data_IF_191553707223
#
_entry.id   IF_191553707223
#
_cell.length_a   1.000
_cell.length_b   1.000
_cell.length_c   1.000
_cell.angle_alpha   90.00
_cell.angle_beta   90.00
_cell.angle_gamma   90.00
#
_symmetry.space_group_name_H-M   'P 1'
#
loop_
_entity.id
_entity.type
_entity.pdbx_description
1 polymer ?
#
# COMPACT_ATOMS: atom_id res chain seq x y z
N UNK A 1 -51.35 -34.26 7.75
CA UNK A 1 -50.88 -33.43 7.10
C UNK A 1 -50.77 -32.08 7.22
N UNK A 2 -49.30 -31.95 7.81
CA UNK A 2 -48.36 -30.37 9.01
C UNK A 2 -47.75 -30.10 7.54
N UNK A 3 -47.62 -28.66 6.98
CA UNK A 3 -46.76 -28.16 6.16
C UNK A 3 -45.36 -27.70 7.21
N UNK A 4 -44.61 -28.20 7.08
CA UNK A 4 -42.93 -27.61 7.46
C UNK A 4 -42.96 -26.46 7.12
N UNK A 5 -42.87 -25.41 8.36
CA UNK A 5 -42.75 -24.38 7.89
C UNK A 5 -41.28 -23.84 8.13
N UNK A 6 -40.62 -23.84 7.00
CA UNK A 6 -39.22 -23.53 6.59
C UNK A 6 -39.28 -22.12 7.22
N UNK A 7 -38.46 -22.25 8.29
CA UNK A 7 -37.85 -20.79 8.81
C UNK A 7 -36.51 -20.71 7.91
N UNK A 8 -36.37 -19.18 7.39
CA UNK A 8 -34.98 -19.00 6.83
C UNK A 8 -33.65 -18.52 8.12
N UNK A 9 -33.43 -19.73 8.33
CA UNK A 9 -32.38 -19.34 9.28
C UNK A 9 -31.00 -18.16 8.68
N UNK A 10 -31.71 -16.97 9.24
CA UNK A 10 -30.60 -15.92 8.25
C UNK A 10 -29.40 -15.83 9.52
N UNK A 11 -28.14 -17.20 9.03
CA UNK A 11 -27.37 -16.99 10.05
C UNK A 11 -26.29 -16.10 9.18
N UNK A 12 -26.45 -14.52 9.17
CA UNK A 12 -25.79 -13.54 8.61
C UNK A 12 -24.37 -14.28 9.26
N UNK A 13 -23.40 -15.10 8.14
CA UNK A 13 -21.88 -15.21 8.34
C UNK A 13 -21.36 -13.94 8.24
N UNK A 14 -21.39 -13.81 9.54
CA UNK A 14 -19.89 -12.47 9.50
C UNK A 14 -18.71 -12.92 9.49
N UNK A 15 -18.54 -12.71 7.44
CA UNK A 15 -17.18 -12.96 6.90
C UNK A 15 -15.80 -12.16 7.45
N UNK A 16 -15.85 -11.28 8.45
CA UNK A 16 -15.57 -9.87 9.09
C UNK A 16 -14.29 -10.44 10.17
N UNK A 17 -15.31 -11.81 10.92
CA UNK A 17 -14.78 -11.81 12.12
C UNK A 17 -13.64 -12.22 12.22
N UNK A 18 -13.00 -12.97 11.05
CA UNK A 18 -11.92 -13.76 11.25
C UNK A 18 -10.86 -12.95 10.13
N UNK A 19 -10.75 -11.54 9.97
CA UNK A 19 -9.80 -11.25 8.64
C UNK A 19 -8.86 -11.06 9.70
N UNK A 20 -7.32 -11.47 9.26
CA UNK A 20 -6.00 -11.29 10.45
C UNK A 20 -5.80 -10.00 10.45
N UNK A 21 -5.72 -9.71 11.58
CA UNK A 21 -5.21 -7.86 12.22
C UNK A 21 -3.98 -8.24 11.27
N UNK A 22 -4.33 -7.18 9.73
CA UNK A 22 -3.18 -6.53 9.02
C UNK A 22 -2.45 -5.80 9.86
N UNK A 23 -1.02 -5.71 9.61
CA UNK A 23 -0.08 -4.71 10.10
C UNK A 23 -0.32 -3.30 10.89
N UNK A 24 -0.07 -2.97 11.92
CA UNK A 24 -0.88 -1.48 11.98
C UNK A 24 0.18 -0.89 11.48
N UNK A 25 -0.42 0.55 10.53
CA UNK A 25 0.77 1.14 10.27
C UNK A 25 1.06 2.39 10.93
N UNK A 26 2.57 1.93 10.72
CA UNK A 26 3.18 2.86 11.62
C UNK A 26 3.51 4.09 10.69
N UNK A 27 3.18 5.90 11.97
CA UNK A 27 3.80 6.95 11.02
C UNK A 27 5.44 6.89 11.39
N UNK A 28 6.47 7.28 10.10
CA UNK A 28 7.77 7.08 10.09
C UNK A 28 8.36 8.26 10.73
N UNK A 29 7.77 9.52 10.04
CA UNK A 29 7.84 10.89 10.14
C UNK A 29 6.79 11.85 10.32
N UNK A 30 6.76 13.00 10.43
CA UNK A 30 6.08 14.05 10.98
C UNK A 30 6.01 15.17 9.75
N UNK A 31 5.31 14.97 8.56
CA UNK A 31 5.75 16.03 7.19
C UNK A 31 5.10 17.83 7.52
N UNK A 32 4.39 17.67 8.53
CA UNK A 32 3.51 19.27 8.37
C UNK A 32 4.58 20.23 8.54
N UNK A 33 6.05 20.04 8.78
CA UNK A 33 6.74 21.21 8.61
C UNK A 33 8.25 20.83 8.21
N UNK A 34 8.07 19.96 7.26
CA UNK A 34 9.08 19.83 6.50
C UNK A 34 9.16 20.78 5.10
N UNK A 35 10.82 20.41 5.00
CA UNK A 35 10.72 21.16 3.65
C UNK A 35 10.92 20.15 2.22
N UNK A 36 10.20 20.75 1.27
CA UNK A 36 10.63 19.83 0.12
C UNK A 36 11.67 18.68 -0.10
N UNK A 37 13.13 19.42 0.25
CA UNK A 37 14.46 18.53 0.24
C UNK A 37 13.82 17.43 1.14
N UNK A 38 14.00 17.91 2.67
CA UNK A 38 13.47 16.85 3.32
C UNK A 38 12.22 15.71 3.06
N UNK A 39 11.53 16.22 2.77
CA UNK A 39 10.60 14.98 2.42
C UNK A 39 10.45 14.33 1.52
N UNK A 40 11.49 14.66 0.13
CA UNK A 40 11.91 13.58 -0.73
C UNK A 40 12.87 12.84 0.04
N UNK A 41 14.01 13.58 0.85
CA UNK A 41 15.09 12.64 1.86
C UNK A 41 14.29 11.46 2.04
N UNK A 42 13.59 11.85 3.18
CA UNK A 42 12.71 10.83 3.70
C UNK A 42 11.90 9.37 2.41
N UNK A 43 10.82 10.07 1.79
CA UNK A 43 10.31 9.55 0.53
C UNK A 43 11.34 8.48 -0.01
N UNK A 44 12.69 9.05 -0.53
CA UNK A 44 13.33 7.95 -0.86
C UNK A 44 13.74 6.66 -0.23
N UNK A 45 13.19 6.69 0.89
CA UNK A 45 13.64 5.40 2.10
C UNK A 45 12.90 4.34 1.61
N UNK A 46 11.86 4.66 1.35
CA UNK A 46 10.19 3.45 1.24
C UNK A 46 9.78 3.72 -0.11
N UNK A 47 9.22 2.94 -0.72
CA UNK A 47 8.39 2.09 -1.52
C UNK A 47 6.71 3.01 -1.56
N UNK A 48 6.78 4.11 -2.35
CA UNK A 48 5.24 4.88 -2.09
C UNK A 48 4.42 4.27 -3.41
N UNK A 49 3.32 4.78 -3.62
CA UNK A 49 2.06 4.22 -4.57
C UNK A 49 2.76 4.22 -6.36
N UNK A 50 3.54 5.96 -6.40
CA UNK A 50 4.11 6.17 -7.76
C UNK A 50 5.36 5.06 -8.23
N UNK A 51 6.00 4.47 -7.07
CA UNK A 51 7.01 3.42 -7.13
C UNK A 51 6.38 2.28 -7.56
N UNK A 52 5.62 1.93 -6.70
CA UNK A 52 4.40 0.87 -7.07
C UNK A 52 4.22 0.41 -8.52
N UNK A 53 3.66 1.64 -9.39
CA UNK A 53 3.38 1.21 -10.71
C UNK A 53 4.23 0.33 -11.25
N UNK A 54 5.96 1.70 -10.72
CA UNK A 54 6.65 1.42 -11.88
C UNK A 54 7.98 0.08 -11.37
N UNK A 55 7.43 -0.80 -10.07
CA UNK A 55 7.78 -1.68 -9.73
C UNK A 55 7.01 -2.64 -10.78
N UNK A 56 5.75 -2.87 -10.70
CA UNK A 56 4.83 -3.04 -11.35
C UNK A 56 4.76 -3.27 -12.93
N UNK A 57 6.50 -2.76 -13.52
CA UNK A 57 6.37 -2.08 -15.09
C UNK A 57 5.47 -1.36 -15.76
N UNK A 58 4.57 -1.03 -15.12
CA UNK A 58 3.08 -0.33 -15.77
C UNK A 58 3.42 1.33 -15.88
N UNK A 59 4.57 1.58 -15.88
CA UNK A 59 5.24 3.14 -15.46
C UNK A 59 5.66 3.35 -16.78
N UNK A 60 5.58 4.40 -17.47
CA UNK A 60 6.27 4.30 -18.99
C UNK A 60 7.03 5.39 -18.81
N UNK A 61 7.44 6.22 -18.07
CA UNK A 61 8.78 6.48 -17.41
C UNK A 61 9.43 6.56 -16.84
N UNK A 62 9.48 5.30 -16.29
CA UNK A 62 10.35 4.83 -14.99
C UNK A 62 10.50 3.20 -15.30
N UNK A 63 11.58 2.64 -15.70
CA UNK A 63 11.75 1.39 -15.74
C UNK A 63 12.00 0.57 -14.19
N UNK A 64 11.46 -0.40 -13.79
CA UNK A 64 11.83 -1.31 -12.53
C UNK A 64 13.11 -1.54 -12.04
N UNK A 65 14.12 -1.29 -12.90
CA UNK A 65 15.78 -1.42 -12.70
C UNK A 65 16.29 -0.12 -12.22
N UNK A 66 15.46 0.72 -13.04
CA UNK A 66 15.92 2.66 -12.58
C UNK A 66 15.45 2.61 -11.40
N UNK A 67 13.88 2.41 -11.01
CA UNK A 67 13.71 2.21 -9.68
C UNK A 67 14.56 1.70 -8.76
N UNK A 68 14.73 0.45 -8.85
CA UNK A 68 15.83 0.01 -8.03
C UNK A 68 17.30 0.35 -7.35
N UNK A 69 17.50 1.20 -9.04
CA UNK A 69 18.92 1.93 -8.71
C UNK A 69 18.62 3.35 -8.02
N UNK A 70 17.76 3.96 -8.23
CA UNK A 70 17.29 5.22 -7.38
C UNK A 70 16.92 4.68 -5.66
N UNK A 71 16.34 3.65 -5.74
CA UNK A 71 15.98 3.66 -4.12
C UNK A 71 17.41 2.74 -3.18
N UNK A 72 18.12 2.44 -3.94
CA UNK A 72 19.11 2.01 -3.59
C UNK A 72 20.61 2.78 -3.11
N UNK A 73 20.12 3.73 -3.89
CA UNK A 73 21.60 5.18 -3.99
C UNK A 73 22.21 4.99 -4.77
N UNK A 74 22.07 4.40 -6.09
CA UNK A 74 23.07 3.56 -6.95
C UNK A 74 22.94 5.55 -7.42
N UNK A 75 22.02 5.74 -8.10
CA UNK A 75 21.33 7.13 -9.09
C UNK A 75 20.94 8.01 -8.27
N UNK A 76 21.33 9.00 -8.77
CA UNK A 76 19.85 10.31 -8.35
C UNK A 76 19.30 10.11 -8.61
N UNK A 77 17.75 10.25 -8.50
CA UNK A 77 16.53 10.49 -9.50
C UNK A 77 16.78 12.17 -9.88
N UNK A 78 16.88 12.39 -11.38
CA UNK A 78 16.70 13.44 -11.43
C UNK A 78 15.26 14.03 -11.68
N UNK A 79 15.06 15.30 -11.13
CA UNK A 79 13.63 15.61 -11.69
C UNK A 79 13.19 16.75 -12.55
#
# INVERSE_FOLDING_TARGET
MNPAVIHPNNATLNIYANRPKLFSVKRFVETKNMTQAEWLEVRRKGIGSSDCVAACGLNPYMSMSELWMIKTGRIQQIL
#
